data_IF_957701970627
#
_entry.id   IF_957701970627
#
_cell.length_a   1.000
_cell.length_b   1.000
_cell.length_c   1.000
_cell.angle_alpha   90.00
_cell.angle_beta   90.00
_cell.angle_gamma   90.00
#
_symmetry.space_group_name_H-M   'P 1'
#
loop_
_entity.id
_entity.type
_entity.pdbx_description
1 polymer ?
#
# COMPACT_ATOMS: atom_id res chain seq x y z
N UNK A 1 -22.89 -74.04 -0.04
CA UNK A 1 -22.44 -73.20 1.04
C UNK A 1 -21.99 -71.64 0.35
N UNK A 2 -22.92 -70.59 0.62
CA UNK A 2 -22.46 -69.20 0.38
C UNK A 2 -21.14 -68.66 0.71
N UNK A 3 -20.00 -68.01 0.14
CA UNK A 3 -19.30 -67.78 0.79
C UNK A 3 -19.72 -66.01 1.57
N UNK A 4 -19.86 -66.10 2.85
CA UNK A 4 -19.78 -65.27 3.60
C UNK A 4 -18.48 -64.54 2.93
N UNK A 5 -18.82 -63.20 2.14
CA UNK A 5 -17.50 -62.27 1.96
C UNK A 5 -18.16 -61.59 3.21
N UNK A 6 -17.27 -61.37 4.89
CA UNK A 6 -17.00 -60.64 5.25
C UNK A 6 -16.48 -59.30 4.79
N UNK A 7 -17.49 -58.44 4.68
CA UNK A 7 -17.03 -57.48 4.16
C UNK A 7 -16.97 -56.18 5.39
N UNK A 8 -15.53 -56.13 5.50
CA UNK A 8 -14.80 -55.96 6.76
C UNK A 8 -15.09 -54.49 6.54
N UNK A 9 -15.58 -53.98 7.60
CA UNK A 9 -16.34 -52.35 7.59
C UNK A 9 -15.09 -51.55 7.41
N UNK A 10 -15.25 -50.49 6.40
CA UNK A 10 -14.78 -49.93 5.89
C UNK A 10 -14.43 -49.17 6.99
N UNK A 11 -12.97 -48.84 7.55
CA UNK A 11 -12.74 -47.71 8.80
C UNK A 11 -12.29 -46.22 8.16
N UNK A 12 -12.89 -45.31 8.63
CA UNK A 12 -12.44 -43.91 8.06
C UNK A 12 -10.88 -43.61 8.13
N UNK A 13 -10.45 -43.09 6.90
CA UNK A 13 -9.22 -42.74 7.10
C UNK A 13 -8.41 -41.44 8.23
N UNK A 14 -9.44 -40.91 8.74
CA UNK A 14 -9.15 -40.06 9.61
C UNK A 14 -9.75 -38.92 9.69
N UNK A 15 -8.95 -37.59 10.01
CA UNK A 15 -8.99 -36.10 9.82
C UNK A 15 -7.65 -35.86 10.00
N UNK A 16 -6.94 -35.00 9.17
CA UNK A 16 -5.58 -34.55 9.31
C UNK A 16 -6.51 -32.44 9.75
N UNK A 17 -5.76 -32.45 10.62
CA UNK A 17 -6.15 -31.15 10.59
C UNK A 17 -4.85 -29.97 10.65
N UNK A 18 -5.04 -29.15 9.79
CA UNK A 18 -3.80 -27.80 9.86
C UNK A 18 -4.15 -26.96 10.80
N UNK A 19 -3.29 -26.40 11.17
CA UNK A 19 -3.09 -25.08 12.31
C UNK A 19 -2.42 -24.36 11.67
N UNK A 20 -2.86 -23.31 10.79
CA UNK A 20 -2.15 -21.75 10.71
C UNK A 20 -2.43 -20.63 11.83
N UNK A 21 -1.16 -19.92 12.30
CA UNK A 21 -0.54 -19.13 13.29
C UNK A 21 -0.70 -18.18 12.65
N UNK A 22 -1.30 -16.63 13.43
CA UNK A 22 -0.88 -15.43 13.02
C UNK A 22 0.44 -15.12 12.99
N UNK A 23 1.03 -14.29 12.12
CA UNK A 23 2.58 -13.77 12.07
C UNK A 23 3.15 -13.51 13.95
N UNK A 24 4.10 -14.21 14.63
CA UNK A 24 4.78 -14.56 15.56
C UNK A 24 4.24 -14.71 16.61
N UNK A 25 2.66 -15.94 16.43
CA UNK A 25 2.27 -16.62 17.55
C UNK A 25 3.08 -18.06 17.08
N UNK A 26 3.50 -17.92 18.33
CA UNK A 26 4.29 -19.72 18.04
C UNK A 26 3.54 -20.16 19.21
N UNK A 27 3.57 -21.62 19.15
CA UNK A 27 2.86 -23.02 20.12
C UNK A 27 1.87 -23.81 19.14
N UNK A 28 1.13 -24.86 20.16
CA UNK A 28 0.36 -25.77 19.93
C UNK A 28 -0.87 -25.76 19.75
N UNK A 29 -2.42 -26.19 18.79
CA UNK A 29 -3.47 -26.63 19.48
C UNK A 29 -4.02 -27.97 19.74
N UNK A 30 -4.94 -27.87 20.93
CA UNK A 30 -5.21 -29.30 20.68
C UNK A 30 -6.67 -29.53 20.47
N UNK A 31 -6.91 -30.53 19.80
CA UNK A 31 -8.24 -30.75 19.03
C UNK A 31 -8.61 -32.00 19.45
N UNK A 32 -10.08 -32.11 20.21
CA UNK A 32 -10.83 -33.08 20.47
C UNK A 32 -11.50 -33.43 18.79
N UNK A 33 -11.56 -34.08 18.50
CA UNK A 33 -12.43 -35.29 17.23
C UNK A 33 -13.67 -36.09 18.19
N UNK A 34 -14.43 -35.87 17.66
CA UNK A 34 -15.30 -37.03 18.41
C UNK A 34 -16.39 -37.00 16.98
N UNK A 35 -16.57 -38.28 16.96
CA UNK A 35 -17.36 -39.97 15.51
C UNK A 35 -17.90 -40.82 16.36
N UNK A 36 -19.15 -40.83 15.92
CA UNK A 36 -19.40 -42.33 16.07
C UNK A 36 -19.51 -42.47 17.98
N UNK A 37 -19.72 -41.51 18.73
CA UNK A 37 -19.34 -41.69 19.97
C UNK A 37 -18.27 -41.76 20.88
N UNK A 38 -17.02 -41.98 20.00
CA UNK A 38 -15.68 -42.01 20.11
C UNK A 38 -15.48 -40.78 20.05
N UNK A 39 -14.01 -40.36 20.96
CA UNK A 39 -13.17 -39.37 20.65
C UNK A 39 -11.72 -39.33 20.80
N UNK A 40 -10.91 -38.53 19.40
CA UNK A 40 -9.41 -38.66 19.86
C UNK A 40 -8.94 -37.23 19.91
N UNK A 41 -8.21 -37.09 20.54
CA UNK A 41 -7.04 -36.16 21.12
C UNK A 41 -5.81 -35.91 19.87
N UNK A 42 -5.94 -34.25 19.45
CA UNK A 42 -4.64 -33.80 18.45
C UNK A 42 -3.98 -33.19 18.83
N UNK A 43 -3.00 -33.66 18.80
CA UNK A 43 -1.92 -31.91 19.24
C UNK A 43 -1.46 -31.23 18.28
N UNK A 44 -1.38 -30.17 17.58
CA UNK A 44 -0.75 -29.86 16.21
C UNK A 44 0.05 -28.53 16.21
N UNK A 45 1.01 -28.62 15.82
CA UNK A 45 1.90 -27.19 16.15
C UNK A 45 1.64 -26.38 15.25
N UNK A 46 1.86 -25.10 15.71
CA UNK A 46 1.45 -23.63 14.51
C UNK A 46 2.16 -24.15 12.99
N UNK A 47 1.66 -23.69 12.05
CA UNK A 47 2.12 -24.01 10.95
C UNK A 47 1.97 -25.54 10.64
N UNK A 48 2.27 -26.29 11.28
CA UNK A 48 1.78 -27.91 11.14
C UNK A 48 0.40 -28.75 10.43
N UNK A 49 1.16 -29.96 10.64
CA UNK A 49 -0.31 -30.79 10.20
C UNK A 49 -0.17 -32.09 10.98
N UNK A 50 -1.55 -32.66 11.76
CA UNK A 50 -1.26 -34.25 11.87
C UNK A 50 -2.84 -34.71 11.67
N UNK A 51 -2.22 -35.59 11.92
CA UNK A 51 -3.50 -36.41 11.96
C UNK A 51 -4.46 -37.41 12.20
N UNK A 52 -5.53 -37.11 13.22
CA UNK A 52 -6.02 -38.51 14.07
C UNK A 52 -7.09 -39.56 13.37
N UNK A 53 -6.83 -40.81 13.76
CA UNK A 53 -7.32 -42.05 13.10
C UNK A 53 -8.25 -42.55 14.42
N UNK A 54 -9.40 -43.36 14.26
CA UNK A 54 -9.71 -44.39 15.01
C UNK A 54 -10.28 -45.17 14.63
N UNK A 55 -10.51 -46.73 15.17
CA UNK A 55 -10.97 -47.77 14.93
C UNK A 55 -12.74 -47.73 14.61
N UNK A 56 -13.15 -47.18 15.73
CA UNK A 56 -14.14 -46.76 15.69
C UNK A 56 -14.88 -45.83 14.95
N UNK A 57 -14.33 -45.10 14.15
CA UNK A 57 -15.08 -44.40 13.04
C UNK A 57 -15.10 -44.89 11.15
N UNK A 58 -16.70 -44.56 11.12
CA UNK A 58 -16.83 -44.67 10.05
C UNK A 58 -16.91 -43.89 8.85
N UNK A 59 -16.57 -44.19 7.90
CA UNK A 59 -17.20 -43.52 6.57
C UNK A 59 -18.78 -43.08 6.33
N UNK A 60 -18.73 -41.85 6.22
CA UNK A 60 -20.58 -41.35 6.28
C UNK A 60 -20.61 -40.65 7.33
N UNK A 61 -19.91 -40.47 8.40
CA UNK A 61 -20.50 -40.51 9.86
C UNK A 61 -20.08 -38.66 10.08
N UNK A 62 -20.56 -37.79 10.96
CA UNK A 62 -20.25 -36.81 10.83
C UNK A 62 -19.34 -36.75 11.93
N UNK A 63 -18.18 -36.24 12.15
CA UNK A 63 -17.08 -36.26 13.24
C UNK A 63 -17.20 -34.27 13.46
N UNK A 64 -17.41 -33.94 14.63
CA UNK A 64 -17.15 -32.88 15.10
C UNK A 64 -15.84 -32.53 15.71
N UNK A 65 -15.26 -31.36 15.60
CA UNK A 65 -14.07 -31.41 15.80
C UNK A 65 -13.93 -30.04 17.05
N UNK A 66 -13.68 -30.29 18.06
CA UNK A 66 -13.39 -28.95 19.32
C UNK A 66 -12.04 -28.57 19.56
N UNK A 67 -11.48 -27.07 19.14
CA UNK A 67 -9.93 -26.76 19.61
C UNK A 67 -10.31 -26.70 21.65
N UNK A 68 -10.03 -27.44 22.41
CA UNK A 68 -9.89 -27.53 23.55
C UNK A 68 -8.59 -26.47 24.11
N UNK A 69 -7.40 -26.29 23.69
CA UNK A 69 -6.46 -25.42 23.79
C UNK A 69 -5.62 -24.68 22.50
N UNK A 70 -5.40 -23.47 22.40
CA UNK A 70 -4.74 -22.95 21.61
C UNK A 70 -3.57 -22.35 22.26
N UNK A 71 -2.85 -21.37 21.14
CA UNK A 71 -1.92 -20.39 21.70
C UNK A 71 -2.44 -19.59 22.40
N UNK A 72 -1.68 -19.34 23.46
CA UNK A 72 -2.31 -17.96 24.34
C UNK A 72 -3.03 -16.61 23.41
N UNK A 73 -3.70 -16.25 24.22
CA UNK A 73 -4.40 -15.12 23.36
C UNK A 73 -4.86 -15.50 21.62
N UNK A 74 -5.22 -16.48 21.34
CA UNK A 74 -6.24 -16.57 20.40
C UNK A 74 -7.61 -17.67 20.62
N UNK A 75 -8.17 -17.12 19.15
CA UNK A 75 -9.67 -17.84 19.34
C UNK A 75 -9.54 -19.40 19.00
N UNK A 76 -10.03 -19.97 20.25
CA UNK A 76 -10.66 -21.07 19.80
C UNK A 76 -11.94 -21.90 18.60
N UNK A 77 -11.30 -22.70 17.79
CA UNK A 77 -12.21 -23.01 16.59
C UNK A 77 -12.89 -23.84 17.33
N UNK A 78 -14.16 -23.78 17.77
CA UNK A 78 -14.89 -25.18 18.39
C UNK A 78 -16.47 -25.39 17.46
N UNK A 79 -17.13 -26.15 17.62
CA UNK A 79 -17.97 -26.71 17.29
C UNK A 79 -18.10 -27.13 15.49
N UNK A 80 -16.97 -26.99 14.92
CA UNK A 80 -16.53 -27.39 13.72
C UNK A 80 -17.18 -28.97 13.51
N UNK A 81 -17.46 -28.97 12.21
CA UNK A 81 -17.82 -29.99 11.38
C UNK A 81 -17.63 -30.76 10.26
N UNK A 82 -17.18 -31.98 10.13
CA UNK A 82 -16.72 -32.61 8.75
C UNK A 82 -16.97 -34.03 8.88
N UNK A 83 -17.68 -34.77 7.53
CA UNK A 83 -17.94 -36.04 7.30
C UNK A 83 -16.95 -36.92 6.80
N UNK A 84 -16.56 -37.55 7.49
CA UNK A 84 -15.90 -38.74 7.38
C UNK A 84 -15.63 -39.60 6.03
N UNK A 85 -15.15 -39.89 5.17
CA UNK A 85 -14.76 -40.65 4.38
C UNK A 85 -13.87 -41.99 4.77
N UNK A 86 -13.40 -42.84 3.71
CA UNK A 86 -12.41 -43.78 3.46
C UNK A 86 -11.05 -43.41 3.42
N UNK A 87 -10.93 -42.01 3.50
CA UNK A 87 -9.69 -41.35 2.71
C UNK A 87 -9.93 -39.92 3.75
N UNK A 88 -8.75 -39.79 4.61
CA UNK A 88 -8.33 -38.68 5.78
C UNK A 88 -8.96 -37.18 5.21
N UNK A 89 -9.55 -37.18 5.94
CA UNK A 89 -10.43 -35.86 5.63
C UNK A 89 -9.50 -34.67 6.29
N UNK A 90 -9.46 -33.61 5.02
CA UNK A 90 -8.23 -32.38 5.37
C UNK A 90 -9.33 -30.93 6.39
N UNK A 91 -8.79 -30.88 7.50
CA UNK A 91 -9.44 -29.80 8.35
C UNK A 91 -8.60 -28.63 8.14
N UNK A 92 -8.63 -27.43 7.67
CA UNK A 92 -7.73 -26.22 8.44
C UNK A 92 -8.41 -25.04 8.90
N UNK A 93 -7.94 -24.87 9.72
CA UNK A 93 -7.81 -23.94 11.17
C UNK A 93 -6.88 -22.65 11.17
N UNK A 94 -6.88 -21.26 11.60
CA UNK A 94 -6.42 -20.42 11.49
C UNK A 94 -6.70 -19.75 12.91
N UNK A 95 -5.50 -19.76 13.94
CA UNK A 95 -5.04 -19.43 15.54
C UNK A 95 -5.48 -18.22 14.83
N UNK A 96 -6.58 -17.33 15.47
CA UNK A 96 -6.69 -15.74 14.97
C UNK A 96 -6.02 -14.90 16.31
N UNK A 97 -5.91 -13.97 16.47
CA UNK A 97 -5.43 -13.02 17.81
C UNK A 97 -6.62 -12.63 18.34
N UNK A 98 -7.07 -12.79 19.74
CA UNK A 98 -8.38 -11.99 20.47
C UNK A 98 -8.16 -10.52 19.89
N UNK A 99 -9.07 -9.35 19.25
CA UNK A 99 -8.97 -8.51 18.90
C UNK A 99 -10.58 -7.80 19.72
N UNK A 100 -10.36 -6.46 19.59
CA UNK A 100 -11.81 -5.67 19.95
C UNK A 100 -13.27 -5.88 18.88
N UNK A 101 -12.52 -6.55 17.74
CA UNK A 101 -13.61 -7.21 17.42
C UNK A 101 -14.00 -8.83 17.21
N UNK A 102 -13.71 -9.22 17.70
CA UNK A 102 -13.92 -10.54 17.95
C UNK A 102 -13.78 -10.51 19.65
N UNK A 103 -14.60 -10.91 20.15
CA UNK A 103 -15.13 -11.31 21.97
C UNK A 103 -15.08 -12.55 21.96
N UNK A 104 -14.23 -13.19 22.24
CA UNK A 104 -14.98 -15.05 22.45
C UNK A 104 -14.58 -15.07 23.82
N UNK A 105 -15.27 -15.98 24.74
CA UNK A 105 -15.41 -16.12 25.90
C UNK A 105 -14.04 -16.83 26.71
N UNK A 106 -12.92 -17.14 25.20
CA UNK A 106 -12.11 -17.92 25.41
C UNK A 106 -10.46 -16.82 25.45
N UNK A 107 -11.05 -15.55 25.66
CA UNK A 107 -9.95 -14.19 25.06
C UNK A 107 -10.04 -13.98 26.58
N UNK A 108 -8.62 -13.37 26.98
CA UNK A 108 -8.21 -13.10 28.35
C UNK A 108 -8.81 -11.25 28.50
N UNK A 109 -9.59 -10.97 29.45
CA UNK A 109 -9.55 -9.20 29.37
C UNK A 109 -8.50 -8.27 29.18
N UNK A 110 -8.14 -8.01 27.97
CA UNK A 110 -7.19 -6.96 27.59
C UNK A 110 -5.73 -7.32 27.10
N UNK A 111 -6.14 -8.72 26.25
CA UNK A 111 -5.61 -8.67 24.55
C UNK A 111 -6.10 -8.45 23.84
N UNK A 112 -6.44 -6.92 23.68
CA UNK A 112 -7.09 -6.74 22.80
C UNK A 112 -6.34 -5.98 21.91
N UNK A 113 -5.97 -6.76 20.54
CA UNK A 113 -4.82 -6.51 19.53
C UNK A 113 -4.29 -5.05 19.81
N UNK A 114 -3.71 -4.59 20.68
CA UNK A 114 -2.64 -3.95 20.40
C UNK A 114 -1.27 -4.37 18.95
N UNK A 115 -1.82 -4.84 17.87
CA UNK A 115 -1.04 -4.55 16.89
C UNK A 115 0.36 -3.46 17.64
N UNK A 116 1.13 -3.95 18.23
CA UNK A 116 2.50 -2.62 18.26
C UNK A 116 3.21 -2.19 17.15
N UNK A 117 2.96 -1.94 16.09
CA UNK A 117 3.19 -1.11 14.91
C UNK A 117 2.72 0.15 16.19
N UNK A 118 3.51 0.20 17.02
CA UNK A 118 4.09 1.57 18.09
C UNK A 118 5.22 1.92 17.28
N UNK A 119 4.91 2.53 16.00
CA UNK A 119 5.61 3.10 14.79
C UNK A 119 6.67 4.05 15.32
N UNK A 120 7.65 4.04 16.45
CA UNK A 120 8.47 4.91 17.21
C UNK A 120 8.60 6.02 16.66
N UNK A 121 7.62 6.84 17.54
CA UNK A 121 7.50 8.30 17.76
C UNK A 121 8.45 9.33 16.78
N UNK A 122 9.83 8.86 17.04
CA UNK A 122 11.09 9.48 16.51
C UNK A 122 10.70 9.30 15.21
N UNK A 123 10.16 8.21 14.39
CA UNK A 123 9.95 7.86 12.62
C UNK A 123 8.89 8.63 12.39
N UNK A 124 7.98 9.27 13.30
CA UNK A 124 6.89 10.03 12.56
C UNK A 124 7.39 11.57 12.15
N UNK A 125 7.91 11.73 13.80
CA UNK A 125 8.95 12.89 14.08
C UNK A 125 9.84 13.51 12.68
N UNK A 126 10.88 11.74 12.35
CA UNK A 126 11.60 11.91 11.30
C UNK A 126 11.04 12.17 9.86
N UNK A 127 9.75 11.74 9.57
CA UNK A 127 8.61 11.87 8.54
C UNK A 127 8.26 13.18 8.29
N UNK A 128 8.27 14.09 9.30
CA UNK A 128 7.23 15.70 9.62
C UNK A 128 8.23 16.25 9.21
N UNK A 129 9.63 15.74 9.78
CA UNK A 129 10.69 16.57 9.41
C UNK A 129 11.48 16.75 8.47
N UNK A 130 11.10 15.75 7.69
CA UNK A 130 11.93 15.58 6.19
C UNK A 130 10.68 15.97 5.56
N UNK A 131 9.20 16.16 5.17
CA UNK A 131 8.12 16.63 4.97
C UNK A 131 8.56 18.41 5.00
N UNK A 132 8.71 18.67 6.43
CA UNK A 132 8.83 20.30 6.16
C UNK A 132 10.20 20.59 5.35
N UNK A 133 11.38 20.01 5.63
CA UNK A 133 12.53 20.10 5.00
C UNK A 133 12.57 20.71 3.36
N UNK A 134 11.91 19.79 2.76
CA UNK A 134 11.71 19.68 1.65
C UNK A 134 10.09 20.88 1.30
N UNK A 135 9.42 21.10 1.88
CA UNK A 135 8.80 22.52 1.55
C UNK A 135 9.49 23.41 2.05
N UNK A 136 10.43 23.70 2.77
CA UNK A 136 11.57 24.96 2.71
C UNK A 136 12.16 24.91 1.82
N UNK A 137 12.51 24.03 1.45
CA UNK A 137 13.74 24.03 0.07
C UNK A 137 12.59 24.17 -0.87
N UNK A 138 11.83 23.69 -1.43
CA UNK A 138 11.26 24.26 -2.40
C UNK A 138 10.47 25.52 -2.36
N UNK A 139 10.23 26.44 -1.29
CA UNK A 139 10.25 27.45 -1.29
C UNK A 139 11.57 28.54 -1.24
N UNK A 140 12.50 28.03 -0.54
CA UNK A 140 13.79 28.85 -0.55
C UNK A 140 14.49 28.94 -1.87
N UNK A 141 14.33 27.83 -2.73
CA UNK A 141 15.41 27.32 -3.86
C UNK A 141 14.98 28.49 -5.02
N UNK A 142 13.48 28.63 -5.56
CA UNK A 142 12.89 29.98 -6.61
C UNK A 142 13.41 31.21 -5.50
N UNK A 143 13.09 31.66 -4.77
CA UNK A 143 13.58 32.94 -3.88
C UNK A 143 14.65 33.31 -4.04
N UNK A 144 15.92 31.90 -4.20
CA UNK A 144 16.98 32.60 -3.94
C UNK A 144 17.70 32.66 -6.13
N UNK A 145 16.98 32.13 -6.45
CA UNK A 145 16.87 32.01 -8.04
C UNK A 145 16.67 33.52 -8.37
N UNK A 146 15.76 34.06 -8.02
CA UNK A 146 15.16 35.30 -8.37
C UNK A 146 15.95 36.33 -8.15
N UNK A 147 16.20 36.09 -6.73
CA UNK A 147 16.97 37.18 -5.74
C UNK A 147 18.55 37.47 -6.18
N UNK A 148 19.09 36.16 -6.88
CA UNK A 148 20.58 36.23 -8.17
C UNK A 148 20.04 37.21 -9.01
N UNK A 149 19.30 36.71 -9.93
CA UNK A 149 18.75 37.24 -10.98
C UNK A 149 18.42 38.87 -10.80
N UNK A 150 17.95 39.65 -9.77
CA UNK A 150 17.83 40.90 -9.60
C UNK A 150 19.02 41.90 -9.58
N UNK A 151 19.95 41.21 -8.47
CA UNK A 151 21.37 41.40 -7.96
C UNK A 151 22.17 41.81 -9.36
N UNK A 152 22.03 40.31 -10.02
CA UNK A 152 22.84 40.80 -11.27
C UNK A 152 22.04 41.41 -12.62
N UNK A 153 21.31 41.67 -12.45
CA UNK A 153 20.64 42.65 -13.28
C UNK A 153 21.01 44.23 -12.76
N UNK A 154 20.65 44.39 -11.71
CA UNK A 154 21.50 45.64 -10.53
C UNK A 154 22.32 46.03 -11.25
N UNK A 155 23.09 44.98 -11.05
CA UNK A 155 24.46 45.45 -11.21
C UNK A 155 25.05 45.69 -12.82
N UNK A 156 24.57 45.32 -13.44
CA UNK A 156 24.84 45.31 -15.20
C UNK A 156 23.86 46.47 -15.60
N UNK A 157 22.74 46.81 -15.29
CA UNK A 157 22.20 47.99 -15.33
C UNK A 157 22.82 49.44 -14.71
N UNK A 158 23.06 49.39 -13.50
CA UNK A 158 23.95 50.74 -12.84
C UNK A 158 25.56 51.01 -13.38
N UNK A 159 26.54 49.52 -12.82
CA UNK A 159 27.61 49.80 -13.36
C UNK A 159 27.99 50.01 -14.88
N UNK A 160 27.51 49.71 -16.16
CA UNK A 160 27.87 50.26 -17.65
C UNK A 160 26.69 49.96 -18.29
N UNK A 161 25.89 51.20 -18.69
CA UNK A 161 24.83 52.03 -19.18
C UNK A 161 25.45 51.71 -20.74
N UNK A 162 26.68 51.64 -21.09
CA UNK A 162 27.10 51.37 -22.17
C UNK A 162 27.17 49.96 -22.95
N UNK A 163 27.39 49.39 -22.27
CA UNK A 163 26.90 47.88 -22.38
C UNK A 163 25.75 47.47 -22.62
N UNK A 164 25.04 47.72 -22.31
CA UNK A 164 23.75 47.76 -22.50
C UNK A 164 23.16 47.98 -23.61
N UNK A 165 23.69 49.90 -24.20
CA UNK A 165 23.45 50.36 -25.73
C UNK A 165 24.04 49.35 -26.41
N UNK A 166 25.05 48.60 -26.34
CA UNK A 166 26.17 47.48 -27.60
C UNK A 166 24.99 46.42 -27.42
N UNK A 167 24.24 45.79 -26.44
CA UNK A 167 24.07 44.65 -26.50
C UNK A 167 22.00 44.92 -27.42
N UNK A 168 21.48 46.10 -26.58
CA UNK A 168 20.11 46.57 -27.45
C UNK A 168 20.52 46.86 -28.89
N UNK A 169 21.65 47.29 -29.21
CA UNK A 169 21.81 47.37 -30.57
C UNK A 169 22.42 45.88 -31.50
N UNK A 170 22.70 45.04 -30.47
CA UNK A 170 23.11 43.39 -31.42
C UNK A 170 22.16 42.93 -31.34
N UNK A 171 21.13 42.89 -30.44
CA UNK A 171 19.54 42.27 -30.33
C UNK A 171 19.03 42.73 -31.24
N UNK A 172 18.82 44.19 -31.64
CA UNK A 172 17.72 44.93 -32.60
C UNK A 172 18.65 44.60 -33.87
N UNK A 173 20.00 44.27 -34.12
CA UNK A 173 20.14 43.44 -35.19
C UNK A 173 20.31 42.35 -35.86
N UNK A 174 19.78 41.71 -34.85
CA UNK A 174 19.15 40.02 -34.88
C UNK A 174 17.82 39.88 -35.81
N UNK A 175 17.91 39.56 -36.95
CA UNK A 175 16.54 39.60 -37.67
C UNK A 175 15.68 38.27 -37.27
N UNK A 176 16.87 37.38 -36.52
CA UNK A 176 16.34 35.90 -36.61
C UNK A 176 15.14 35.47 -35.83
N UNK A 177 14.50 35.94 -34.67
CA UNK A 177 14.31 35.28 -33.25
C UNK A 177 13.04 35.80 -33.10
N UNK A 178 12.36 37.03 -33.92
CA UNK A 178 11.35 37.86 -33.55
C UNK A 178 10.40 36.46 -34.22
N UNK A 179 10.93 35.70 -35.13
CA UNK A 179 9.84 34.98 -36.13
C UNK A 179 9.11 33.57 -35.34
N UNK A 180 9.46 32.95 -34.20
CA UNK A 180 9.38 32.03 -33.07
C UNK A 180 8.07 32.55 -32.02
N UNK A 181 7.88 33.84 -31.90
CA UNK A 181 6.99 34.60 -31.42
C UNK A 181 5.94 34.96 -31.86
N UNK A 182 5.43 34.76 -32.89
CA UNK A 182 4.68 35.10 -34.07
C UNK A 182 3.54 34.20 -33.91
N UNK A 183 3.22 33.15 -33.23
CA UNK A 183 2.27 32.06 -33.40
C UNK A 183 1.13 31.60 -32.49
N UNK A 184 1.25 32.50 -30.88
CA UNK A 184 0.18 32.39 -29.76
C UNK A 184 -0.05 33.47 -29.16
N UNK A 185 0.08 34.28 -29.86
CA UNK A 185 -0.87 35.61 -28.95
C UNK A 185 -1.29 36.70 -29.75
N UNK A 186 -2.41 36.47 -30.40
CA UNK A 186 -3.31 36.83 -30.45
C UNK A 186 -4.26 38.15 -30.22
N UNK A 187 -3.94 38.47 -28.78
CA UNK A 187 -5.14 38.61 -27.69
C UNK A 187 -4.34 39.91 -26.90
N UNK A 188 -3.21 40.65 -27.08
CA UNK A 188 -2.76 42.00 -26.04
C UNK A 188 -2.12 42.81 -27.37
N UNK A 189 -3.07 43.57 -27.03
CA UNK A 189 -3.17 45.07 -27.60
C UNK A 189 -2.42 45.73 -26.50
N UNK A 190 -1.69 45.97 -26.04
CA UNK A 190 -0.59 47.12 -24.86
C UNK A 190 -0.42 48.43 -25.60
N UNK A 191 -1.64 49.30 -25.40
CA UNK A 191 -1.05 50.79 -25.86
C UNK A 191 -0.12 51.19 -25.44
N UNK A 192 0.76 51.58 -26.43
CA UNK A 192 1.86 51.60 -26.14
C UNK A 192 1.93 53.77 -25.86
N UNK A 193 3.12 53.84 -25.00
CA UNK A 193 2.56 55.55 -24.49
C UNK A 193 3.16 56.97 -25.77
N UNK A 194 2.66 57.74 -25.36
CA UNK A 194 2.63 58.45 -26.43
C UNK A 194 4.58 59.11 -27.19
N UNK A 195 4.70 59.00 -28.28
CA UNK A 195 6.05 59.52 -28.83
C UNK A 195 6.50 58.39 -29.98
N UNK A 196 5.42 57.56 -29.94
CA UNK A 196 6.16 56.58 -30.90
C UNK A 196 4.44 56.33 -32.10
N UNK A 197 4.54 57.66 -33.19
CA UNK A 197 3.77 57.67 -33.94
C UNK A 197 4.74 57.05 -35.24
N UNK A 198 3.52 56.11 -36.36
CA UNK A 198 3.61 56.25 -37.01
C UNK A 198 4.57 54.28 -37.69
N UNK A 199 4.28 53.75 -37.67
CA UNK A 199 5.32 52.43 -38.63
C UNK A 199 4.19 52.15 -39.41
N UNK A 200 2.91 52.58 -39.67
CA UNK A 200 1.87 52.57 -40.47
C UNK A 200 2.41 53.86 -42.02
N UNK A 201 2.67 55.14 -41.51
CA UNK A 201 3.32 55.53 -42.58
C UNK A 201 4.50 55.40 -43.40
N UNK A 202 5.55 54.44 -43.00
CA UNK A 202 6.26 53.69 -43.63
C UNK A 202 5.48 52.90 -45.15
N UNK A 203 4.92 52.18 -44.22
CA UNK A 203 4.38 51.52 -45.60
C UNK A 203 2.88 51.93 -46.73
N UNK A 204 3.06 53.40 -46.19
CA UNK A 204 1.43 53.97 -47.09
C UNK A 204 2.48 54.80 -48.72
N UNK A 205 3.95 54.65 -48.00
CA UNK A 205 5.22 55.80 -48.92
C UNK A 205 5.31 54.89 -50.05
N UNK A 206 5.69 53.36 -49.51
CA UNK A 206 6.02 52.31 -50.47
C UNK A 206 5.09 51.92 -51.49
N UNK A 207 4.10 52.57 -51.22
CA UNK A 207 2.55 51.95 -52.31
C UNK A 207 2.86 53.33 -53.23
N UNK A 208 3.04 54.26 -53.29
CA UNK A 208 2.97 55.57 -54.30
C UNK A 208 4.08 55.89 -55.04
N UNK A 209 5.25 54.79 -54.99
CA UNK A 209 6.29 54.82 -55.74
C UNK A 209 6.70 53.43 -57.06
N UNK A 210 5.31 53.11 -57.34
CA UNK A 210 5.12 51.99 -58.04
C UNK A 210 4.12 52.30 -58.98
#
# INVERSE_FOLDING_TARGET
>A
MSPAQDAAAATSGGVTVALTCEIGTAGTGTFKLTANGSSSLLTVPCGGLATATNPSWLPGTMATIDQTAGPVGTVLATNQRVYLATYAVSFSTMAHACSPAFTAPECPPGTSGRRATTVPWWMIAGLIGFLVLVIIAAILAPLLIVGQQIRYFHRIFFDNPEAFRKAMRNLALMPGMAWRIRLRSRLLRVPLPPGFEDAEQVIRDDKQRV
#
